data_IF_572035166331
#
_entry.id   IF_572035166331
#
_cell.length_a   1.000
_cell.length_b   1.000
_cell.length_c   1.000
_cell.angle_alpha   90.00
_cell.angle_beta   90.00
_cell.angle_gamma   90.00
#
_symmetry.space_group_name_H-M   'P 1'
#
loop_
_entity.id
_entity.type
_entity.pdbx_description
1 polymer ?
#
# COMPACT_ATOMS: atom_id res chain seq x y z
N UNK A 1 8.84 5.41 -11.09
CA UNK A 1 9.68 6.53 -10.88
C UNK A 1 8.32 7.32 -10.71
N UNK A 2 6.92 7.47 -11.10
CA UNK A 2 5.87 8.16 -10.22
C UNK A 2 5.56 7.74 -8.39
N UNK A 3 6.07 6.51 -8.42
CA UNK A 3 6.01 6.25 -6.55
C UNK A 3 6.80 6.59 -6.00
N UNK A 4 8.04 6.62 -6.74
CA UNK A 4 9.55 7.25 -5.74
C UNK A 4 9.08 9.30 -5.61
N UNK A 5 8.37 9.58 -6.66
CA UNK A 5 8.65 10.97 -6.95
C UNK A 5 7.35 11.55 -5.35
N UNK A 6 5.94 10.60 -5.30
CA UNK A 6 5.25 10.47 -4.31
C UNK A 6 5.76 10.46 -2.77
N UNK A 7 6.34 9.43 -2.98
CA UNK A 7 6.90 9.13 -1.45
C UNK A 7 7.99 10.26 -1.08
N UNK A 8 8.69 11.01 -2.07
CA UNK A 8 10.16 11.77 -1.93
C UNK A 8 9.09 13.13 -1.59
N UNK A 9 7.92 13.33 -1.75
CA UNK A 9 7.28 15.00 -1.96
C UNK A 9 6.49 14.30 -0.58
N UNK A 10 5.87 13.65 0.06
CA UNK A 10 5.66 13.53 1.49
C UNK A 10 6.51 13.28 2.08
N UNK A 11 7.34 12.35 1.80
CA UNK A 11 8.73 12.81 3.05
C UNK A 11 9.56 14.29 2.86
N UNK A 12 9.55 15.09 2.68
CA UNK A 12 9.72 16.29 2.63
C UNK A 12 9.05 17.26 3.04
N UNK A 13 7.48 16.63 3.04
CA UNK A 13 6.52 17.44 3.96
C UNK A 13 6.43 17.21 5.47
N UNK A 14 7.50 15.56 5.77
CA UNK A 14 7.48 15.14 7.16
C UNK A 14 8.77 15.78 7.45
N UNK A 15 9.69 16.40 7.18
CA UNK A 15 10.93 17.32 7.28
C UNK A 15 10.08 18.36 7.73
N UNK A 16 9.66 19.26 6.67
CA UNK A 16 8.84 20.26 6.99
C UNK A 16 8.35 20.76 8.67
N UNK A 17 7.24 19.66 8.23
CA UNK A 17 6.74 19.53 10.24
C UNK A 17 7.50 19.55 11.09
N UNK A 18 8.48 18.73 11.05
CA UNK A 18 9.41 17.99 11.71
C UNK A 18 10.42 19.53 12.52
N UNK A 19 10.80 20.61 11.10
CA UNK A 19 11.12 21.36 11.28
C UNK A 19 10.48 22.68 11.79
N UNK A 20 8.78 22.54 12.11
CA UNK A 20 8.38 23.32 11.83
C UNK A 20 7.93 23.50 13.68
N UNK A 21 7.62 22.60 14.05
CA UNK A 21 7.59 21.93 15.32
C UNK A 21 8.68 22.05 16.13
N UNK A 22 9.76 22.11 15.73
CA UNK A 22 11.59 21.86 16.99
C UNK A 22 11.57 23.25 16.84
N UNK A 23 12.05 23.52 15.89
CA UNK A 23 12.76 25.06 15.48
C UNK A 23 11.85 26.27 15.71
N UNK A 24 10.95 25.78 14.61
CA UNK A 24 9.78 27.19 14.72
C UNK A 24 8.81 27.54 15.70
N UNK A 25 9.18 26.17 16.89
CA UNK A 25 8.19 26.17 17.68
C UNK A 25 6.45 25.98 17.92
N UNK A 26 6.09 25.63 16.05
CA UNK A 26 4.78 25.37 16.04
C UNK A 26 3.56 24.05 16.66
N UNK A 27 3.87 24.33 17.86
CA UNK A 27 3.37 23.48 18.89
C UNK A 27 1.94 23.18 18.14
N UNK A 28 1.13 23.86 18.03
CA UNK A 28 -0.30 24.04 17.48
C UNK A 28 -0.64 22.80 16.66
N UNK A 29 0.46 22.23 15.85
CA UNK A 29 0.97 21.02 14.75
C UNK A 29 0.62 19.73 15.59
N UNK A 30 0.80 19.75 16.91
CA UNK A 30 0.31 18.78 17.94
C UNK A 30 -0.90 18.69 18.44
N UNK A 31 -1.33 17.97 17.73
CA UNK A 31 -3.19 17.71 17.86
C UNK A 31 -3.47 17.38 19.54
N UNK A 32 -2.70 16.88 20.10
CA UNK A 32 -3.12 16.40 21.65
C UNK A 32 -2.82 17.56 22.55
N UNK A 33 -1.65 18.60 22.13
CA UNK A 33 -1.42 20.03 22.86
C UNK A 33 -2.32 21.02 21.93
N UNK A 34 -2.21 20.99 21.27
CA UNK A 34 -3.99 22.01 20.02
C UNK A 34 -5.12 21.71 21.20
N UNK A 35 -5.27 21.15 21.27
CA UNK A 35 -6.80 20.65 21.60
C UNK A 35 -6.94 20.60 23.24
N UNK A 36 -5.45 20.65 23.65
CA UNK A 36 -5.82 21.15 25.23
C UNK A 36 -6.11 22.31 26.13
N UNK A 37 -6.52 22.07 27.13
CA UNK A 37 -6.52 22.86 27.65
C UNK A 37 -5.58 23.99 28.06
N UNK A 38 -5.95 24.87 29.26
CA UNK A 38 -4.77 25.61 29.48
C UNK A 38 -4.06 25.03 30.41
N UNK A 39 -4.55 24.61 31.45
CA UNK A 39 -4.03 23.73 32.54
C UNK A 39 -3.38 22.46 32.21
N UNK A 40 -4.11 21.74 31.21
CA UNK A 40 -3.42 20.47 30.44
C UNK A 40 -2.06 20.86 29.52
N UNK A 41 -2.05 21.89 29.16
CA UNK A 41 -0.83 22.39 28.80
C UNK A 41 0.77 22.69 29.44
N UNK A 42 0.11 23.67 31.04
CA UNK A 42 0.82 23.49 31.88
C UNK A 42 1.65 21.87 31.91
N UNK A 43 0.89 21.27 32.19
CA UNK A 43 1.18 19.86 32.78
C UNK A 43 1.89 18.84 31.44
N UNK A 44 2.03 19.24 30.46
CA UNK A 44 2.74 19.16 29.50
C UNK A 44 4.55 19.17 29.11
N UNK A 45 5.28 18.55 28.73
CA UNK A 45 6.54 18.81 28.59
C UNK A 45 6.52 19.21 27.36
N UNK A 46 6.42 20.26 26.93
CA UNK A 46 6.08 20.59 25.46
C UNK A 46 7.55 20.84 24.70
N UNK A 47 8.34 20.89 25.18
CA UNK A 47 10.07 21.75 24.58
C UNK A 47 10.36 20.13 24.42
N UNK A 48 10.49 19.18 25.00
CA UNK A 48 11.01 17.67 24.75
C UNK A 48 9.76 16.64 23.50
N UNK A 49 8.74 17.16 24.08
CA UNK A 49 7.44 16.34 23.67
C UNK A 49 7.64 16.54 21.84
N UNK A 50 7.93 18.23 21.72
CA UNK A 50 8.02 18.79 20.40
C UNK A 50 9.49 17.75 19.64
N UNK A 51 10.44 18.17 20.23
CA UNK A 51 11.70 17.68 19.62
C UNK A 51 11.94 15.81 19.46
N UNK A 52 10.86 14.99 20.58
CA UNK A 52 10.64 13.91 19.85
C UNK A 52 9.84 13.72 18.63
N UNK A 53 8.59 14.51 18.59
CA UNK A 53 7.51 14.14 17.48
C UNK A 53 8.22 15.29 16.34
N UNK A 54 9.32 16.01 16.35
CA UNK A 54 10.27 16.31 15.04
C UNK A 54 11.09 14.73 15.15
N UNK A 55 11.75 14.24 15.54
CA UNK A 55 12.32 13.19 15.73
C UNK A 55 11.94 12.03 15.05
N UNK A 56 10.72 11.88 15.34
CA UNK A 56 9.79 11.13 14.61
C UNK A 56 9.19 11.75 12.82
N UNK A 57 8.60 12.77 13.24
CA UNK A 57 8.88 13.33 11.89
C UNK A 57 10.18 12.71 10.78
N UNK A 58 11.39 12.79 11.06
CA UNK A 58 12.55 12.80 9.89
C UNK A 58 12.48 11.37 10.18
N UNK A 59 11.68 10.19 11.33
CA UNK A 59 12.76 8.94 10.89
C UNK A 59 11.22 8.74 10.03
N UNK A 60 9.97 9.00 10.35
CA UNK A 60 8.78 8.88 8.87
C UNK A 60 9.53 9.14 7.61
N UNK A 61 10.25 10.41 7.39
CA UNK A 61 10.68 11.00 6.46
C UNK A 61 11.50 10.02 5.86
N UNK A 62 13.15 9.76 6.35
CA UNK A 62 13.86 8.92 5.91
C UNK A 62 13.26 7.19 5.42
N UNK A 63 12.16 6.82 6.23
CA UNK A 63 11.76 5.51 5.57
C UNK A 63 11.17 5.92 4.74
N UNK A 64 10.13 7.09 4.46
CA UNK A 64 9.45 7.00 3.19
C UNK A 64 10.14 6.87 1.96
N UNK A 65 11.34 7.94 2.06
CA UNK A 65 12.65 8.21 0.59
C UNK A 65 13.33 7.25 0.77
N UNK A 66 13.56 5.90 1.61
CA UNK A 66 14.49 5.04 1.42
C UNK A 66 13.50 3.77 0.97
N UNK A 67 12.37 3.98 1.32
CA UNK A 67 11.53 2.97 1.47
C UNK A 67 11.11 3.02 -0.31
N UNK A 68 10.81 4.30 -0.83
CA UNK A 68 10.47 4.81 -2.02
C UNK A 68 11.93 4.54 -2.78
N UNK A 69 12.76 4.64 -2.70
CA UNK A 69 14.19 3.84 -3.62
C UNK A 69 14.25 2.19 -3.69
N UNK A 70 14.48 1.72 -2.84
CA UNK A 70 13.80 -0.09 -2.66
C UNK A 70 12.73 -0.12 -2.72
N UNK A 71 11.59 0.02 -2.58
CA UNK A 71 10.24 -0.68 -3.73
C UNK A 71 10.66 -0.26 -5.04
N UNK A 72 11.08 0.75 -5.41
CA UNK A 72 11.28 1.39 -7.04
C UNK A 72 11.97 0.73 -8.09
N UNK A 73 13.03 0.47 -7.54
CA UNK A 73 14.55 -0.32 -7.67
C UNK A 73 14.62 -1.86 -7.34
N UNK A 74 14.57 -2.08 -6.45
CA UNK A 74 14.99 -3.11 -5.83
C UNK A 74 12.97 -4.58 -5.93
N UNK A 75 12.57 -3.96 -6.76
CA UNK A 75 11.21 -4.44 -6.92
C UNK A 75 10.37 -5.35 -5.48
N UNK A 76 10.40 -4.85 -4.57
CA UNK A 76 10.08 -5.23 -2.53
C UNK A 76 8.29 -4.83 -3.33
N UNK A 77 7.68 -5.56 -2.49
CA UNK A 77 6.35 -5.36 -1.71
C UNK A 77 6.56 -3.60 -1.17
N UNK A 78 5.44 -2.83 -1.26
CA UNK A 78 4.99 -1.67 0.01
C UNK A 78 4.57 -1.81 1.05
N UNK A 79 4.20 -3.14 1.10
CA UNK A 79 4.16 -3.80 2.74
C UNK A 79 4.80 -3.87 3.75
N UNK A 80 5.83 -3.97 3.81
CA UNK A 80 6.98 -3.96 5.15
C UNK A 80 7.43 -2.49 5.20
N UNK A 81 6.96 -1.53 4.26
CA UNK A 81 7.35 -0.02 5.07
C UNK A 81 6.35 0.76 5.30
N UNK A 82 5.18 -0.19 4.91
CA UNK A 82 3.82 0.02 5.40
C UNK A 82 3.65 -0.65 7.24
N UNK A 83 4.00 -1.49 7.40
CA UNK A 83 3.91 -1.63 8.52
C UNK A 83 4.98 -0.91 9.62
N UNK A 84 6.06 -0.92 9.27
CA UNK A 84 7.26 -0.54 9.78
C UNK A 84 6.62 1.21 9.91
N UNK A 85 5.91 2.20 9.25
CA UNK A 85 5.46 3.30 9.23
C UNK A 85 4.75 3.19 10.29
N UNK A 86 3.41 2.37 10.53
CA UNK A 86 2.51 2.35 11.55
C UNK A 86 3.15 1.61 13.00
N UNK A 87 3.97 1.10 13.28
CA UNK A 87 4.80 0.29 13.96
C UNK A 87 5.44 1.84 14.90
N UNK A 88 6.35 2.55 14.06
CA UNK A 88 6.46 3.92 14.28
C UNK A 88 5.73 4.94 14.53
N UNK A 89 4.72 5.24 14.35
CA UNK A 89 3.94 6.21 14.48
C UNK A 89 3.28 5.77 15.93
N UNK A 90 2.76 4.26 16.30
CA UNK A 90 1.93 4.65 17.09
C UNK A 90 3.19 3.81 18.45
N UNK A 91 4.66 3.30 17.99
CA UNK A 91 5.41 3.41 19.17
C UNK A 91 5.75 4.95 19.73
N UNK A 92 5.97 5.83 18.84
CA UNK A 92 6.02 7.22 19.19
C UNK A 92 4.85 7.63 20.06
N UNK A 93 3.73 7.44 19.52
CA UNK A 93 2.49 8.13 20.64
C UNK A 93 2.45 7.30 21.24
N UNK A 94 2.97 6.53 22.16
CA UNK A 94 2.94 5.71 23.32
C UNK A 94 4.13 5.93 24.04
N UNK A 95 5.05 6.37 23.37
CA UNK A 95 6.54 6.85 24.21
C UNK A 95 6.21 8.41 24.25
N UNK A 96 5.42 9.07 23.49
CA UNK A 96 5.28 10.33 23.55
C UNK A 96 4.31 10.56 24.84
N UNK A 97 3.83 9.67 25.30
CA UNK A 97 2.90 10.19 26.83
C UNK A 97 3.89 10.17 27.99
N UNK A 98 4.72 9.52 28.37
CA UNK A 98 5.88 10.13 29.31
C UNK A 98 6.11 11.56 28.93
N UNK A 99 5.79 12.34 28.31
CA UNK A 99 5.72 13.93 28.48
C UNK A 99 4.82 14.45 29.13
N UNK A 100 3.27 13.76 28.33
CA UNK A 100 2.11 13.80 29.12
C UNK A 100 2.07 13.91 30.45
N UNK A 101 2.05 14.30 31.51
CA UNK A 101 1.43 13.83 32.94
C UNK A 101 0.36 14.62 33.31
N UNK A 102 -0.72 14.65 32.38
CA UNK A 102 -2.04 14.45 32.83
C UNK A 102 -2.53 13.00 32.94
N UNK A 103 -3.53 13.23 33.68
CA UNK A 103 -4.06 12.09 34.44
C UNK A 103 -4.78 11.48 33.77
N UNK A 104 -3.96 10.10 32.80
CA UNK A 104 -5.25 9.44 31.72
C UNK A 104 -6.10 8.60 32.59
N UNK A 105 -7.14 8.63 31.70
CA UNK A 105 -8.29 7.48 32.05
C UNK A 105 -8.24 6.25 31.94
N UNK A 106 -8.04 4.83 32.55
CA UNK A 106 -8.23 3.56 31.66
C UNK A 106 -8.85 3.56 30.49
N UNK A 107 -9.88 4.46 29.97
CA UNK A 107 -10.57 4.37 28.89
C UNK A 107 -10.14 4.92 27.77
N UNK A 108 -8.84 6.25 28.16
CA UNK A 108 -8.50 6.38 27.09
C UNK A 108 -6.52 5.52 26.37
N UNK A 109 -6.66 4.85 27.57
CA UNK A 109 -5.36 4.07 27.18
C UNK A 109 -5.63 3.11 26.95
N UNK A 110 -7.25 2.02 27.15
CA UNK A 110 -7.71 1.25 25.92
C UNK A 110 -7.80 1.43 24.54
N UNK A 111 -8.53 3.00 24.29
CA UNK A 111 -9.29 3.17 22.85
C UNK A 111 -7.77 3.45 22.72
N UNK A 112 -6.46 3.91 22.74
CA UNK A 112 -5.24 3.99 22.22
C UNK A 112 -4.54 2.70 21.87
N UNK A 113 -4.82 1.35 22.57
CA UNK A 113 -4.18 0.26 22.59
C UNK A 113 -5.20 -0.45 21.06
N UNK A 114 -6.58 -0.19 21.46
CA UNK A 114 -7.83 -0.96 20.84
C UNK A 114 -7.60 -0.20 19.13
N UNK A 115 -7.51 0.62 18.81
CA UNK A 115 -7.04 2.36 17.79
C UNK A 115 -6.16 1.51 17.23
N UNK A 116 -4.67 1.30 17.54
CA UNK A 116 -3.30 0.62 17.33
C UNK A 116 -3.56 -0.96 17.00
N UNK A 117 -4.54 -1.45 17.42
CA UNK A 117 -5.03 -2.87 17.58
C UNK A 117 -5.28 -3.36 16.12
N UNK A 118 -6.25 -2.52 15.86
CA UNK A 118 -7.44 -2.55 14.78
C UNK A 118 -6.55 -1.86 13.40
N UNK A 119 -5.86 -0.90 13.77
CA UNK A 119 -5.68 -0.17 12.64
C UNK A 119 -4.33 -2.01 11.95
N UNK A 120 -3.57 -2.33 12.97
CA UNK A 120 -2.35 -3.31 12.40
C UNK A 120 -3.43 -4.30 11.77
N UNK A 121 -4.35 -4.82 12.50
CA UNK A 121 -5.46 -5.52 11.73
C UNK A 121 -5.90 -5.58 11.03
N UNK A 122 -6.82 -4.74 10.45
CA UNK A 122 -7.29 -4.08 9.03
C UNK A 122 -6.32 -3.68 7.87
N UNK A 123 -5.04 -3.45 8.34
CA UNK A 123 -3.92 -3.25 7.23
C UNK A 123 -3.70 -4.83 6.82
N UNK A 124 -3.17 -5.86 7.99
CA UNK A 124 -3.16 -7.29 7.75
C UNK A 124 -4.07 -7.88 7.04
N UNK A 125 -5.00 -8.13 7.32
CA UNK A 125 -6.53 -8.46 6.57
C UNK A 125 -6.65 -7.86 4.74
N UNK A 126 -6.46 -6.44 5.08
CA UNK A 126 -6.39 -5.73 3.77
C UNK A 126 -5.41 -6.15 2.91
N UNK A 127 -4.06 -6.59 3.18
CA UNK A 127 -2.81 -6.97 2.09
C UNK A 127 -2.89 -8.60 1.86
N UNK A 128 -3.82 -9.30 2.72
CA UNK A 128 -4.12 -10.86 2.27
C UNK A 128 -4.87 -10.87 1.62
N UNK A 129 -6.10 -10.22 1.41
CA UNK A 129 -7.33 -10.46 0.71
C UNK A 129 -6.69 -9.85 -0.76
N UNK A 130 -5.87 -8.49 -0.63
CA UNK A 130 -5.36 -8.04 -1.90
C UNK A 130 -4.88 -9.18 -2.80
N UNK A 131 -3.68 -9.69 -1.71
CA UNK A 131 -2.83 -10.73 -2.23
C UNK A 131 -3.16 -12.17 -2.82
N UNK A 132 -4.24 -12.50 -2.10
CA UNK A 132 -4.74 -13.73 -2.37
C UNK A 132 -5.23 -14.04 -3.91
N UNK A 133 -4.72 -15.32 -4.87
CA UNK A 133 -4.43 -15.14 -5.99
C UNK A 133 -5.72 -15.74 -6.53
N UNK A 134 -6.39 -15.09 -8.02
CA UNK A 134 -7.70 -14.93 -8.55
C UNK A 134 -7.52 -16.82 -9.41
N UNK A 135 -8.72 -17.52 -9.13
CA UNK A 135 -8.57 -18.52 -10.11
C UNK A 135 -9.20 -18.96 -11.03
N UNK A 136 -8.93 -19.38 -12.04
CA UNK A 136 -9.53 -19.60 -13.56
C UNK A 136 -10.30 -20.80 -13.38
N UNK A 137 -11.88 -20.29 -13.80
CA UNK A 137 -12.46 -21.51 -13.90
C UNK A 137 -13.13 -21.69 -15.28
N UNK A 138 -13.05 -22.49 -16.03
CA UNK A 138 -13.81 -22.96 -17.58
C UNK A 138 -14.96 -23.40 -17.12
N UNK A 139 -15.74 -22.63 -18.08
CA UNK A 139 -17.30 -23.19 -18.55
C UNK A 139 -17.33 -23.51 -20.12
N UNK A 140 -18.80 -24.41 -20.68
CA UNK A 140 -19.11 -24.21 -21.76
C UNK A 140 -18.68 -23.43 -22.56
N UNK A 141 -18.62 -22.01 -22.50
CA UNK A 141 -19.25 -20.71 -23.21
C UNK A 141 -17.96 -19.46 -22.63
N UNK A 142 -17.39 -20.16 -21.43
CA UNK A 142 -16.62 -19.00 -20.46
C UNK A 142 -15.46 -19.09 -20.11
N UNK A 143 -14.46 -18.22 -20.15
CA UNK A 143 -13.35 -18.24 -19.01
C UNK A 143 -14.02 -16.97 -17.57
N UNK A 144 -13.91 -17.62 -16.76
CA UNK A 144 -14.19 -17.07 -15.32
C UNK A 144 -12.78 -16.90 -14.56
N UNK A 145 -13.05 -15.93 -14.42
CA UNK A 145 -11.45 -15.36 -13.27
C UNK A 145 -12.05 -14.61 -11.88
N UNK A 146 -12.48 -15.36 -10.82
CA UNK A 146 -13.12 -16.03 -9.53
C UNK A 146 -11.96 -14.73 -8.58
N UNK A 147 -12.74 -14.20 -7.57
CA UNK A 147 -12.35 -13.68 -6.39
C UNK A 147 -12.19 -12.24 -6.87
N UNK A 148 -11.66 -11.72 -6.27
CA UNK A 148 -11.55 -10.20 -5.80
C UNK A 148 -11.08 -9.56 -7.55
N UNK A 149 -11.91 -8.48 -7.76
CA UNK A 149 -12.05 -7.94 -9.31
C UNK A 149 -12.29 -9.02 -10.58
N UNK A 150 -12.89 -9.92 -9.62
CA UNK A 150 -12.93 -10.82 -10.90
C UNK A 150 -13.94 -10.12 -12.45
N UNK A 151 -13.69 -11.27 -13.24
CA UNK A 151 -14.08 -10.66 -14.87
C UNK A 151 -14.76 -12.42 -15.61
N UNK A 152 -15.49 -12.23 -16.36
CA UNK A 152 -16.14 -13.24 -17.36
C UNK A 152 -15.32 -12.85 -18.53
N UNK A 153 -15.04 -13.83 -19.55
CA UNK A 153 -14.66 -13.83 -20.99
C UNK A 153 -15.84 -14.94 -21.86
N UNK A 154 -15.94 -14.09 -22.53
CA UNK A 154 -16.75 -15.29 -23.76
C UNK A 154 -15.81 -15.84 -24.79
N UNK A 155 -15.80 -17.24 -24.28
CA UNK A 155 -14.80 -17.70 -25.53
C UNK A 155 -15.15 -17.48 -26.81
N UNK A 156 -16.08 -16.98 -27.51
CA UNK A 156 -16.68 -16.95 -28.83
C UNK A 156 -15.99 -15.16 -28.98
N UNK A 157 -16.02 -14.28 -28.02
CA UNK A 157 -15.04 -13.22 -28.15
C UNK A 157 -13.64 -12.81 -28.10
N UNK A 158 -13.06 -14.19 -27.41
CA UNK A 158 -11.56 -13.96 -27.63
C UNK A 158 -10.76 -14.45 -29.10
N UNK A 159 -10.12 -13.26 -29.24
CA UNK A 159 -9.27 -13.68 -30.99
C UNK A 159 -7.95 -14.13 -30.66
N UNK A 160 -7.32 -13.76 -29.47
CA UNK A 160 -6.02 -14.44 -29.33
C UNK A 160 -5.44 -14.89 -27.76
N UNK A 161 -4.70 -15.88 -27.51
CA UNK A 161 -4.60 -16.57 -26.11
C UNK A 161 -2.72 -16.88 -26.35
N UNK A 162 -1.99 -15.92 -26.08
CA UNK A 162 -0.95 -16.28 -26.03
C UNK A 162 0.25 -15.78 -25.01
N UNK A 163 1.53 -16.44 -24.52
CA UNK A 163 2.59 -16.44 -23.86
C UNK A 163 3.62 -15.55 -23.82
N UNK A 164 3.44 -14.23 -22.76
CA UNK A 164 4.92 -13.56 -23.43
C UNK A 164 5.03 -13.59 -22.00
N UNK A 165 6.86 -13.07 -22.12
CA UNK A 165 7.96 -13.05 -20.91
C UNK A 165 7.66 -11.93 -20.57
N UNK A 166 7.27 -11.05 -20.72
CA UNK A 166 7.41 -9.95 -20.28
C UNK A 166 6.39 -8.35 -20.68
N UNK A 167 5.91 -7.92 -19.21
CA UNK A 167 4.79 -7.63 -19.45
C UNK A 167 4.92 -5.89 -19.62
N UNK A 168 3.52 -5.54 -20.54
CA UNK A 168 4.08 -4.33 -21.15
C UNK A 168 3.73 -3.21 -19.77
N UNK A 169 4.24 -2.02 -19.65
CA UNK A 169 4.75 -0.92 -18.98
C UNK A 169 3.43 -0.14 -18.69
N UNK A 170 2.93 -0.31 -17.40
CA UNK A 170 1.91 -0.13 -16.84
C UNK A 170 1.98 1.35 -16.13
N UNK A 171 0.98 1.88 -16.62
CA UNK A 171 1.32 3.99 -16.14
C UNK A 171 0.41 3.77 -15.23
N UNK A 172 -0.61 3.45 -14.77
CA UNK A 172 -1.33 3.71 -13.83
C UNK A 172 -2.95 2.59 -13.37
N UNK A 173 -3.09 2.39 -11.96
CA UNK A 173 -4.04 1.72 -11.31
C UNK A 173 -5.49 2.60 -11.77
N UNK A 174 -6.21 1.73 -12.28
CA UNK A 174 -7.35 2.48 -12.46
C UNK A 174 -8.36 2.21 -11.28
N UNK A 175 -8.63 0.79 -11.42
CA UNK A 175 -9.52 0.45 -10.01
C UNK A 175 -8.83 -0.98 -9.64
N UNK A 176 -8.58 -1.34 -8.03
CA UNK A 176 -7.94 -2.50 -8.02
C UNK A 176 -6.99 -2.58 -6.92
N UNK A 177 -6.14 -3.88 -6.46
CA UNK A 177 -5.22 -3.59 -5.66
C UNK A 177 -3.65 -3.87 -6.39
N UNK A 178 -2.79 -3.18 -5.69
CA UNK A 178 -1.28 -3.42 -5.73
C UNK A 178 -0.44 -3.24 -4.97
N UNK A 179 0.22 -3.37 -4.83
CA UNK A 179 1.49 -3.71 -3.91
C UNK A 179 2.57 -3.66 -4.23
N UNK A 180 2.83 -3.12 -5.87
CA UNK A 180 3.80 -2.82 -6.29
C UNK A 180 4.56 -4.47 -6.90
N UNK A 181 4.38 -5.28 -6.40
CA UNK A 181 4.74 -6.97 -7.02
C UNK A 181 3.21 -7.57 -7.38
N UNK A 182 2.11 -7.81 -6.21
CA UNK A 182 0.78 -8.04 -6.84
C UNK A 182 -0.02 -7.07 -7.60
N UNK A 183 -0.78 -7.04 -8.68
CA UNK A 183 -1.46 -6.50 -9.42
C UNK A 183 -2.65 -7.03 -9.79
N UNK A 184 -4.05 -6.16 -9.64
CA UNK A 184 -5.01 -7.30 -9.37
C UNK A 184 -5.95 -5.87 -9.96
N UNK A 185 -6.96 -6.52 -10.86
CA UNK A 185 -7.70 -5.35 -11.48
C UNK A 185 -8.00 -4.13 -12.52
N UNK A 186 -8.27 -3.35 -12.48
CA UNK A 186 -8.31 -2.59 -13.88
C UNK A 186 -7.01 -1.82 -13.64
N UNK A 187 -6.66 -1.35 -15.17
CA UNK A 187 -5.17 -0.55 -15.15
C UNK A 187 -5.10 0.00 -16.89
N UNK A 188 -4.45 1.07 -16.57
CA UNK A 188 -3.84 1.52 -17.97
C UNK A 188 -2.31 0.97 -18.06
N UNK A 189 -2.22 0.93 -19.69
CA UNK A 189 -0.83 0.71 -20.23
C UNK A 189 0.15 2.36 -20.13
N UNK A 190 1.11 2.08 -20.68
CA UNK A 190 1.94 3.94 -21.68
C UNK A 190 1.17 4.06 -22.32
N UNK A 191 0.95 2.92 -23.49
CA UNK A 191 0.11 3.01 -24.68
C UNK A 191 -1.10 4.07 -24.82
N UNK A 192 -1.55 3.94 -23.42
CA UNK A 192 -3.16 4.05 -23.10
C UNK A 192 -4.41 3.23 -23.13
N UNK A 193 -3.65 1.94 -23.36
CA UNK A 193 -4.95 0.74 -23.68
C UNK A 193 -5.12 0.33 -22.12
N UNK A 194 -6.59 -0.13 -21.97
CA UNK A 194 -7.17 -0.48 -21.08
C UNK A 194 -7.30 -1.95 -20.33
N UNK A 195 -6.50 -2.28 -19.81
CA UNK A 195 -6.67 -3.29 -19.14
C UNK A 195 -6.40 -4.16 -17.70
N UNK A 196 -6.86 -5.49 -18.24
CA UNK A 196 -7.19 -6.56 -16.63
C UNK A 196 -5.63 -6.86 -16.43
N UNK A 197 -5.37 -6.67 -15.07
CA UNK A 197 -4.12 -7.73 -14.66
C UNK A 197 -4.68 -8.38 -13.43
N UNK A 198 -3.83 -9.92 -13.34
CA UNK A 198 -3.91 -10.70 -12.69
C UNK A 198 -2.52 -11.27 -12.20
N UNK A 199 -1.84 -10.39 -11.61
CA UNK A 199 -0.27 -10.68 -11.81
C UNK A 199 0.43 -11.07 -10.42
N UNK A 200 0.85 -12.11 -10.45
CA UNK A 200 1.35 -12.55 -8.71
C UNK A 200 3.04 -12.41 -8.72
N UNK A 201 4.03 -12.13 -10.20
CA UNK A 201 4.94 -12.13 -10.11
C UNK A 201 5.58 -11.18 -11.16
N UNK A 202 6.05 -10.82 -11.08
CA UNK A 202 7.25 -9.56 -12.14
C UNK A 202 7.74 -10.07 -12.96
N UNK A 203 7.72 -11.44 -12.88
CA UNK A 203 8.76 -12.19 -13.78
C UNK A 203 7.58 -12.88 -15.34
N UNK A 204 8.31 -13.23 -15.74
CA UNK A 204 7.21 -14.12 -16.90
C UNK A 204 7.24 -15.84 -16.78
N UNK A 205 6.82 -16.47 -17.18
CA UNK A 205 5.64 -16.11 -18.29
C UNK A 205 4.19 -15.62 -17.78
N UNK A 206 3.54 -14.53 -18.58
CA UNK A 206 2.10 -14.49 -18.52
C UNK A 206 1.16 -14.46 -19.87
N UNK A 207 0.20 -15.57 -19.48
CA UNK A 207 -0.86 -15.41 -20.33
C UNK A 207 -1.35 -14.39 -20.58
N UNK A 208 -1.50 -13.64 -21.60
CA UNK A 208 -2.62 -12.26 -22.48
C UNK A 208 -3.51 -13.08 -23.02
N UNK A 209 -4.83 -12.69 -22.44
CA UNK A 209 -6.15 -13.47 -23.37
C UNK A 209 -6.56 -11.62 -23.88
N UNK A 210 -6.58 -11.62 -25.14
CA UNK A 210 -7.42 -10.93 -26.23
C UNK A 210 -8.57 -11.29 -26.46
N UNK A 211 -9.08 -9.73 -26.08
CA UNK A 211 -11.10 -10.48 -26.95
C UNK A 211 -11.08 -8.93 -27.15
N UNK A 212 -12.66 -8.88 -27.75
CA UNK A 212 -13.06 -7.75 -28.37
C UNK A 212 -12.99 -6.59 -27.42
N UNK A 213 -13.59 -6.81 -26.23
CA UNK A 213 -13.61 -5.76 -25.47
C UNK A 213 -12.91 -5.34 -24.48
N UNK A 214 -11.71 -6.66 -23.64
CA UNK A 214 -11.00 -6.08 -23.18
C UNK A 214 -9.63 -7.61 -23.44
N UNK A 215 -8.73 -7.00 -22.68
CA UNK A 215 -6.97 -7.37 -22.71
C UNK A 215 -7.08 -7.99 -21.60
N UNK A 216 -6.28 -9.02 -21.01
CA UNK A 216 -6.27 -9.64 -19.84
C UNK A 216 -4.79 -10.39 -19.59
N UNK A 217 -4.03 -9.39 -18.58
CA UNK A 217 -2.78 -10.17 -18.19
C UNK A 217 -2.77 -11.34 -16.95
N UNK A 218 -2.34 -12.34 -17.27
CA UNK A 218 -2.58 -13.23 -15.44
C UNK A 218 -1.03 -13.93 -15.58
N UNK A 219 -0.68 -14.08 -14.40
CA UNK A 219 0.60 -15.11 -14.03
C UNK A 219 0.06 -15.18 -12.08
N UNK A 220 0.88 -16.20 -11.69
CA UNK A 220 1.20 -16.86 -10.77
C UNK A 220 2.52 -16.74 -10.39
N UNK A 221 2.75 -16.64 -8.63
CA UNK A 221 4.06 -16.35 -8.55
C UNK A 221 4.62 -17.65 -8.57
N UNK A 222 4.06 -18.76 -9.20
CA UNK A 222 4.56 -19.92 -9.19
C UNK A 222 4.36 -19.90 -11.17
N UNK A 223 5.36 -20.04 -11.45
CA UNK A 223 5.87 -20.57 -13.23
C UNK A 223 5.20 -21.51 -13.85
N UNK A 224 5.27 -22.73 -13.32
CA UNK A 224 4.73 -24.04 -13.65
C UNK A 224 2.95 -24.05 -13.39
N UNK A 225 2.70 -23.28 -12.38
CA UNK A 225 1.31 -23.19 -12.46
C UNK A 225 0.86 -21.91 -13.25
N UNK A 226 1.89 -21.36 -13.69
CA UNK A 226 1.58 -20.59 -15.05
C UNK A 226 1.31 -21.10 -16.37
N UNK A 227 1.73 -21.57 -16.51
CA UNK A 227 1.76 -22.79 -17.78
C UNK A 227 1.15 -24.32 -17.80
N UNK A 228 0.94 -24.15 -16.33
CA UNK A 228 -0.40 -25.59 -16.48
C UNK A 228 -1.55 -24.39 -17.01
N UNK A 229 -1.98 -23.42 -16.53
CA UNK A 229 -3.10 -22.70 -17.03
C UNK A 229 -2.83 -22.03 -18.19
N UNK A 230 -2.15 -21.94 -18.66
CA UNK A 230 -2.54 -21.67 -20.34
C UNK A 230 -2.25 -22.73 -21.21
N UNK A 231 -2.00 -23.98 -20.59
CA UNK A 231 -1.93 -25.46 -21.58
C UNK A 231 -3.85 -25.68 -21.45
N UNK A 232 -4.29 -25.49 -20.26
CA UNK A 232 -5.84 -25.76 -19.84
C UNK A 232 -6.50 -24.79 -20.96
N UNK A 233 -6.10 -23.41 -20.67
CA UNK A 233 -7.37 -22.43 -21.96
C UNK A 233 -7.12 -22.77 -23.52
N UNK A 234 -6.05 -23.67 -23.75
CA UNK A 234 -5.78 -23.76 -25.60
C UNK A 234 -6.15 -24.70 -25.47
#
# INVERSE_FOLDING_TARGET
MIPIIILSIVSLVFILIGVAINKYKCYWLISGYNTASKVEKENMEIEELAKHMARMCYIISALLFLGGIITGYFNFSIMPLTVILIVVIFGYIFYLQKFDHNKKSKAEIVVLAVISFITLAVLIITFSLGSEPNEIRLTDSSIIIDGSYGTSIKKIDITEIESIENLPEISSRTNGYSDGINRKGDFKLENGEKVKLYIQSKEGPFIKITSKDKVVFINYKDKDKTLEVLNNLK
#
